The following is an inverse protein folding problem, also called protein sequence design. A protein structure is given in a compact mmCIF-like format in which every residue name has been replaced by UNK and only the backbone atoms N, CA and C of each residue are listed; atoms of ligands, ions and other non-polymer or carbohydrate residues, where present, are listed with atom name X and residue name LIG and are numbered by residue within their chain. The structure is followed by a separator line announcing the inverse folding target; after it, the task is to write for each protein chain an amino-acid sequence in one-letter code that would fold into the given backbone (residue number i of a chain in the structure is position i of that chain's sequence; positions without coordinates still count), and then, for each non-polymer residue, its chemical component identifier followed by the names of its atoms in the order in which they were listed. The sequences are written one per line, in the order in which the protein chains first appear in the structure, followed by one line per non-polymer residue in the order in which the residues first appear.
data_IF_518149607250
#
_entry.id   IF_518149607250
#
_cell.length_a   1.000
_cell.length_b   1.000
_cell.length_c   1.000
_cell.angle_alpha   90.00
_cell.angle_beta   90.00
_cell.angle_gamma   90.00
#
_symmetry.space_group_name_H-M   'P 1'
#
loop_
_entity.id
_entity.type
_entity.pdbx_description
1 polymer ?
#
# COMPACT_ATOMS: atom_id res chain seq x y z
N UNK A 1 -0.84 8.71 -28.00
CA UNK A 1 -0.97 8.06 -26.54
C UNK A 1 -1.15 9.21 -25.37
N UNK A 2 -2.69 9.19 -24.92
CA UNK A 2 -2.86 9.45 -23.83
C UNK A 2 -2.16 8.66 -22.72
N UNK A 3 -1.45 8.84 -21.66
CA UNK A 3 0.03 8.01 -21.37
C UNK A 3 -0.79 7.02 -20.34
N UNK A 4 -0.78 5.71 -21.05
CA UNK A 4 -0.40 4.63 -19.79
C UNK A 4 -0.27 4.73 -18.40
N UNK A 5 0.51 5.62 -18.14
CA UNK A 5 0.69 6.33 -16.96
C UNK A 5 -0.51 7.20 -16.61
N UNK A 6 -1.29 7.66 -17.28
CA UNK A 6 -2.70 8.25 -16.40
C UNK A 6 -3.76 7.24 -16.00
N UNK A 7 -3.20 6.21 -16.59
CA UNK A 7 -4.02 4.72 -16.33
C UNK A 7 -3.90 4.41 -14.59
N UNK A 8 -2.59 4.73 -14.02
CA UNK A 8 -2.71 3.79 -13.23
C UNK A 8 -2.25 5.14 -11.44
N UNK A 9 -2.89 6.04 -11.91
CA UNK A 9 -3.14 6.94 -10.49
C UNK A 9 -4.12 5.91 -9.70
N UNK A 10 -3.78 6.04 -8.31
CA UNK A 10 -4.00 5.38 -7.28
C UNK A 10 -5.79 5.34 -7.09
N UNK A 11 -6.62 6.01 -7.21
CA UNK A 11 -7.79 5.88 -7.64
C UNK A 11 -8.57 4.68 -8.53
N UNK A 12 -7.45 5.02 -9.67
CA UNK A 12 -7.95 3.93 -10.97
C UNK A 12 -7.42 2.47 -10.28
N UNK A 13 -6.22 2.52 -9.67
CA UNK A 13 -5.65 1.28 -9.20
C UNK A 13 -6.55 0.46 -8.55
N UNK A 14 -7.35 0.89 -7.42
CA UNK A 14 -8.43 0.93 -6.72
C UNK A 14 -9.26 0.82 -6.81
N UNK A 15 -9.81 1.55 -7.99
CA UNK A 15 -11.01 1.14 -8.83
C UNK A 15 -11.01 -0.53 -9.79
N UNK A 16 -9.66 -0.69 -10.26
CA UNK A 16 -9.39 -1.78 -10.97
C UNK A 16 -9.35 -2.84 -9.85
N UNK A 17 -9.25 -2.95 -8.10
CA UNK A 17 -8.81 -3.76 -7.64
C UNK A 17 -10.34 -3.95 -7.24
N UNK A 18 -11.01 -2.79 -7.08
CA UNK A 18 -12.24 -3.14 -6.43
C UNK A 18 -13.59 -3.54 -7.05
N UNK A 19 -13.06 -4.12 -8.67
CA UNK A 19 -13.95 -4.92 -9.23
C UNK A 19 -14.20 -6.13 -10.05
N UNK A 20 -14.54 -7.24 -8.64
CA UNK A 20 -14.44 -8.76 -8.55
C UNK A 20 -14.66 -9.46 -9.75
N UNK A 21 -15.49 -8.88 -10.47
CA UNK A 21 -15.77 -10.00 -11.38
C UNK A 21 -15.25 -10.07 -12.93
N UNK A 22 -14.19 -8.52 -12.91
CA UNK A 22 -13.19 -8.49 -13.66
C UNK A 22 -11.64 -9.48 -13.78
N UNK A 23 -11.68 -9.88 -15.03
CA UNK A 23 -10.80 -10.87 -14.97
C UNK A 23 -9.29 -9.82 -15.13
N UNK A 24 -8.33 -9.64 -14.14
CA UNK A 24 -7.12 -8.92 -14.11
C UNK A 24 -6.07 -9.13 -15.16
N UNK A 25 -6.19 -8.75 -16.16
CA UNK A 25 -5.37 -9.00 -17.61
C UNK A 25 -3.74 -9.21 -16.94
N UNK A 26 -2.79 -10.07 -17.21
CA UNK A 26 -1.82 -10.46 -16.92
C UNK A 26 -0.66 -8.90 -17.29
N UNK A 27 -0.56 -8.25 -18.76
CA UNK A 27 0.10 -6.88 -18.71
C UNK A 27 -0.56 -5.97 -18.12
N UNK A 28 -1.72 -5.41 -17.70
CA UNK A 28 -1.90 -4.44 -16.74
C UNK A 28 -1.41 -5.36 -15.23
N UNK A 29 -1.59 -6.32 -14.68
CA UNK A 29 -0.37 -6.71 -13.39
C UNK A 29 0.52 -6.23 -13.67
N UNK A 30 1.34 -6.24 -14.64
CA UNK A 30 3.17 -6.42 -14.79
C UNK A 30 3.15 -4.68 -14.70
N UNK A 31 2.66 -4.10 -15.55
CA UNK A 31 2.59 -2.30 -15.29
C UNK A 31 2.33 -1.98 -14.46
N UNK A 32 0.53 -2.13 -13.29
CA UNK A 32 0.70 -2.28 -11.89
C UNK A 32 2.03 -2.45 -11.33
N UNK A 33 2.58 -3.13 -11.22
CA UNK A 33 4.34 -3.72 -10.53
C UNK A 33 5.08 -2.81 -11.11
N UNK A 34 5.42 -2.59 -11.80
CA UNK A 34 6.35 -1.84 -12.82
C UNK A 34 6.02 -0.13 -11.87
N UNK A 35 5.16 0.17 -11.83
CA UNK A 35 4.67 1.65 -11.51
C UNK A 35 5.10 1.62 -9.72
N UNK A 36 4.18 0.69 -9.17
CA UNK A 36 4.77 0.60 -7.57
C UNK A 36 6.13 0.46 -6.98
N UNK A 37 7.16 -0.16 -8.15
CA UNK A 37 8.55 -0.21 -8.11
C UNK A 37 9.15 0.98 -8.14
N UNK A 38 8.51 1.89 -9.42
CA UNK A 38 8.76 2.76 -9.73
C UNK A 38 8.43 3.85 -8.65
N UNK A 39 7.48 3.74 -8.34
CA UNK A 39 7.56 4.88 -6.73
C UNK A 39 8.70 4.45 -5.43
N UNK A 40 8.06 2.87 -5.33
CA UNK A 40 9.74 2.72 -4.36
C UNK A 40 10.96 3.51 -4.70
N UNK A 41 11.16 3.42 -5.61
CA UNK A 41 12.36 3.93 -5.95
C UNK A 41 12.75 5.33 -5.80
N UNK A 42 11.54 6.20 -6.22
CA UNK A 42 11.76 7.42 -6.28
C UNK A 42 11.55 7.88 -4.54
N UNK A 43 10.49 7.07 -3.91
CA UNK A 43 11.01 7.17 -2.32
C UNK A 43 12.49 7.19 -1.49
N UNK A 44 12.86 6.30 -2.07
CA UNK A 44 14.33 5.64 -1.94
C UNK A 44 15.14 6.85 -2.02
N UNK A 45 15.11 7.46 -2.95
CA UNK A 45 16.31 8.41 -3.78
C UNK A 45 16.00 9.94 -2.82
N UNK A 46 14.58 10.37 -2.96
CA UNK A 46 14.17 11.28 -1.87
C UNK A 46 14.58 11.28 -0.45
N UNK A 47 14.26 9.90 0.33
CA UNK A 47 14.71 9.77 1.52
C UNK A 47 16.29 10.07 1.82
N UNK A 48 17.08 9.47 0.52
CA UNK A 48 18.47 10.00 0.95
C UNK A 48 19.05 11.26 0.34
N UNK A 49 18.26 11.86 -0.51
CA UNK A 49 18.30 13.43 -0.58
C UNK A 49 18.60 13.68 0.44
N UNK A 50 17.26 13.99 1.66
CA UNK A 50 16.68 14.67 3.06
C UNK A 50 17.84 13.90 3.75
N UNK A 51 18.13 12.90 3.44
CA UNK A 51 19.36 12.63 4.78
C UNK A 51 20.66 13.15 4.03
N UNK A 52 21.10 13.82 3.40
CA UNK A 52 22.17 14.66 2.73
C UNK A 52 21.99 15.70 3.40
N UNK A 53 20.85 16.36 3.22
CA UNK A 53 20.36 18.15 3.22
C UNK A 53 20.20 17.95 5.07
N UNK A 54 19.76 17.27 5.85
CA UNK A 54 20.05 17.19 6.92
C UNK A 54 20.88 17.08 7.50
N UNK A 55 22.28 16.30 7.45
CA UNK A 55 23.06 16.47 7.60
C UNK A 55 23.93 17.43 7.31
N UNK A 56 24.05 18.44 6.26
CA UNK A 56 24.99 19.34 5.78
C UNK A 56 23.92 20.87 6.50
N UNK A 57 23.03 20.59 6.54
CA UNK A 57 22.50 21.91 7.69
C UNK A 57 22.66 21.45 8.92
N UNK A 58 23.60 20.90 9.40
CA UNK A 58 23.60 20.13 10.84
C UNK A 58 22.73 20.43 11.18
N UNK A 59 21.15 19.94 11.07
CA UNK A 59 19.79 19.74 11.84
C UNK A 59 19.94 18.36 12.35
N UNK A 60 20.39 17.25 11.73
CA UNK A 60 20.38 16.09 12.45
C UNK A 60 22.13 15.95 12.49
N UNK A 61 22.67 15.79 13.12
CA UNK A 61 23.98 14.42 13.72
C UNK A 61 24.05 12.92 13.75
N UNK A 62 25.02 12.24 13.09
CA UNK A 62 24.62 10.97 13.15
C UNK A 62 24.04 10.32 14.26
N UNK A 63 24.17 10.96 15.31
CA UNK A 63 23.99 10.21 16.68
C UNK A 63 22.23 10.19 16.03
N UNK A 64 21.61 11.53 16.68
CA UNK A 64 20.40 11.78 16.12
C UNK A 64 19.68 10.71 15.16
N UNK A 65 20.21 10.93 14.31
CA UNK A 65 20.22 10.23 13.13
C UNK A 65 19.51 8.75 12.76
N UNK A 66 20.51 8.25 13.78
CA UNK A 66 20.97 6.83 14.31
C UNK A 66 19.26 6.01 14.87
N UNK A 67 19.45 7.11 15.99
CA UNK A 67 17.85 7.07 16.88
C UNK A 67 17.37 7.18 16.49
N UNK A 68 16.78 8.22 14.98
CA UNK A 68 15.04 8.42 14.54
C UNK A 68 15.51 7.23 13.53
N UNK A 69 16.08 6.60 12.68
CA UNK A 69 16.14 5.82 12.04
C UNK A 69 15.64 4.23 13.01
N UNK A 70 16.41 3.88 14.18
CA UNK A 70 15.79 3.13 14.82
C UNK A 70 14.31 2.93 15.12
N UNK A 71 13.72 4.39 15.72
CA UNK A 71 12.45 3.97 15.69
C UNK A 71 11.33 4.24 14.58
N UNK A 72 11.89 4.37 13.56
CA UNK A 72 11.31 4.40 12.42
C UNK A 72 11.08 3.31 11.67
N UNK A 73 12.16 2.12 11.97
CA UNK A 73 12.36 0.40 11.82
C UNK A 73 11.20 0.03 12.64
N UNK A 74 11.48 0.25 13.83
CA UNK A 74 10.64 -0.24 14.85
C UNK A 74 8.97 -0.10 14.55
N UNK A 75 8.78 1.09 14.03
CA UNK A 75 7.23 1.28 14.07
C UNK A 75 6.82 0.97 12.64
N UNK A 76 7.70 0.77 11.97
CA UNK A 76 7.44 -0.13 10.29
C UNK A 76 7.23 -1.47 10.84
N UNK A 77 7.95 -1.72 11.38
CA UNK A 77 7.88 -3.66 11.80
C UNK A 77 6.74 -3.84 12.93
N UNK A 78 6.20 -3.14 13.82
CA UNK A 78 4.66 -3.48 14.20
C UNK A 78 3.82 -3.07 13.22
N UNK A 79 3.79 -1.92 12.26
CA UNK A 79 3.19 -1.64 11.81
C UNK A 79 2.25 -3.43 10.22
N UNK A 80 4.12 -3.46 10.23
CA UNK A 80 3.82 -5.04 9.26
C UNK A 80 3.45 -6.09 9.60
N UNK A 81 3.51 -6.20 11.01
CA UNK A 81 3.22 -7.39 11.83
C UNK A 81 1.60 -7.20 11.91
N UNK A 82 1.05 -6.07 12.24
CA UNK A 82 -0.49 -5.75 12.28
C UNK A 82 -0.83 -6.27 10.99
N UNK A 83 -0.63 -5.62 9.35
CA UNK A 83 -0.96 -5.79 8.44
C UNK A 83 -1.07 -7.79 8.18
N UNK A 84 0.66 -8.21 8.78
CA UNK A 84 0.20 -9.67 8.31
C UNK A 84 -0.88 -10.33 9.22
N UNK A 85 -0.60 -9.83 10.73
CA UNK A 85 -1.94 -10.56 11.27
C UNK A 85 -3.74 -10.18 10.40
N UNK A 86 -3.80 -8.71 9.83
CA UNK A 86 -4.53 -8.82 8.94
C UNK A 86 -4.87 -9.88 7.51
N UNK A 87 -3.63 -9.67 7.34
CA UNK A 87 -3.77 -10.40 5.67
C UNK A 87 -4.35 -12.12 6.19
N UNK A 88 -3.34 -12.52 7.25
CA UNK A 88 -3.87 -13.60 7.95
C UNK A 88 -4.88 -14.27 8.54
N UNK A 89 -5.98 -13.10 8.87
CA UNK A 89 -7.14 -13.04 9.43
C UNK A 89 -8.08 -13.49 8.48
N UNK A 90 -8.03 -12.21 7.17
CA UNK A 90 -8.77 -12.48 5.89
C UNK A 90 -8.61 -13.91 5.17
N UNK A 91 -7.56 -14.35 5.02
CA UNK A 91 -6.64 -15.79 4.81
C UNK A 91 -7.96 -17.10 5.25
N UNK A 92 -7.84 -16.96 6.80
CA UNK A 92 -8.90 -17.54 7.47
C UNK A 92 -9.90 -17.42 7.73
N UNK A 93 -10.86 -16.38 7.65
CA UNK A 93 -12.10 -15.37 7.49
C UNK A 93 -13.05 -16.32 7.01
N UNK A 94 -12.79 -17.04 5.70
CA UNK A 94 -14.06 -17.16 5.11
C UNK A 94 -14.71 -15.85 4.03
N UNK A 95 -14.50 -14.49 4.43
CA UNK A 95 -15.10 -13.78 4.23
C UNK A 95 -14.43 -13.10 3.01
N UNK A 96 -15.73 -13.33 1.91
CA UNK A 96 -15.06 -12.48 0.28
C UNK A 96 -14.05 -11.56 0.41
N UNK A 97 -13.11 -11.55 -0.88
CA UNK A 97 -12.78 -10.17 -1.05
C UNK A 97 -13.48 -8.77 -1.08
N UNK A 98 -14.46 -9.25 -2.04
CA UNK A 98 -15.20 -7.84 -1.79
C UNK A 98 -15.73 -7.46 -0.83
N UNK A 99 -16.33 -7.74 0.20
CA UNK A 99 -16.94 -7.90 1.34
C UNK A 99 -15.63 -7.41 2.71
N UNK A 100 -14.47 -7.65 2.55
CA UNK A 100 -13.24 -7.14 3.09
C UNK A 100 -12.75 -5.92 2.63
N UNK A 101 -12.51 -5.73 1.19
CA UNK A 101 -12.54 -4.52 0.51
C UNK A 101 -13.29 -3.37 1.12
N UNK A 102 -14.80 -4.03 0.92
CA UNK A 102 -15.78 -2.96 1.41
C UNK A 102 -15.67 -2.56 2.60
N UNK A 103 -15.08 -3.56 3.94
CA UNK A 103 -15.17 -3.36 5.19
C UNK A 103 -13.40 -2.27 5.81
N UNK A 104 -12.94 -2.65 4.94
CA UNK A 104 -11.64 -2.01 4.84
C UNK A 104 -12.10 -0.43 4.51
N UNK A 105 -12.84 0.10 3.40
CA UNK A 105 -12.98 1.09 3.07
C UNK A 105 -14.17 1.68 3.79
N UNK A 106 -15.16 1.47 3.93
CA UNK A 106 -16.23 2.21 4.44
C UNK A 106 -16.53 1.24 5.95
N UNK A 107 -15.55 0.96 6.35
CA UNK A 107 -15.64 0.06 8.30
C UNK A 107 -17.38 -0.60 8.08
N UNK A 108 -17.83 -0.88 7.41
CA UNK A 108 -18.90 -1.95 7.13
C UNK A 108 -19.31 -3.11 6.32
N UNK A 109 -19.38 -4.28 6.69
CA UNK A 109 -20.44 -5.33 6.22
C UNK A 109 -21.34 -5.07 5.12
N UNK A 110 -21.28 -5.22 4.12
CA UNK A 110 -22.73 -5.13 2.93
C UNK A 110 -23.36 -6.66 3.73
N UNK A 111 -24.64 -6.28 4.35
CA UNK A 111 -25.38 -7.30 4.88
C UNK A 111 -25.88 -8.05 3.87
N UNK A 112 -25.47 -9.31 3.18
CA UNK A 112 -26.04 -9.78 1.96
C UNK A 112 -27.67 -9.79 1.98
N UNK A 113 -28.48 -8.95 0.71
CA UNK A 113 -29.57 -9.37 0.96
C UNK A 113 -30.13 -10.39 0.73
N UNK A 114 -29.69 -11.57 0.16
CA UNK A 114 -29.83 -12.96 0.02
C UNK A 114 -29.89 -14.28 0.93
N UNK A 115 -29.49 -13.69 1.92
CA UNK A 115 -29.42 -14.82 2.95
C UNK A 115 -30.74 -14.52 3.93
N UNK A 116 -31.75 -13.66 3.33
CA UNK A 116 -33.46 -14.00 4.23
C UNK A 116 -34.32 -14.66 2.95
N UNK A 117 -34.44 -16.01 3.06
CA UNK A 117 -35.20 -16.57 2.14
C UNK A 117 -35.26 -17.84 2.66
#
# INVERSE_FOLDING_TARGET
MKAVWDMLSDQKIWALLGDVEREIDTDVTRLMLIELFSRLKVVEEENLALRILLLEEGTVDEELYKVTRDAVREFMLRKDNEKARETSFFANSGIPFPQWVNFKLHGTFQRNPEAEH
#
